data_IF_723524832948
#
_entry.id   IF_723524832948
#
_cell.length_a   1.000
_cell.length_b   1.000
_cell.length_c   1.000
_cell.angle_alpha   90.00
_cell.angle_beta   90.00
_cell.angle_gamma   90.00
#
_symmetry.space_group_name_H-M   'P 1'
#
loop_
_entity.id
_entity.type
_entity.pdbx_description
1 polymer ?
#
# COMPACT_ATOMS: atom_id res chain seq x y z
N UNK A 1 12.39 -1.49 -3.13
CA UNK A 1 11.73 -1.19 -4.08
C UNK A 1 10.41 -1.84 -3.93
N UNK A 2 9.61 -1.22 -2.60
CA UNK A 2 8.67 -1.63 -2.37
C UNK A 2 7.89 -0.38 -1.99
N UNK A 3 6.51 -0.87 -1.99
CA UNK A 3 5.29 -0.31 -1.15
C UNK A 3 5.27 0.23 0.61
N UNK A 4 5.52 1.09 0.95
CA UNK A 4 5.75 1.51 2.24
C UNK A 4 4.29 1.57 2.64
N UNK A 5 3.50 0.62 3.74
CA UNK A 5 2.12 0.85 4.26
C UNK A 5 2.11 1.43 5.64
N UNK A 6 1.43 2.32 5.98
CA UNK A 6 0.84 3.01 7.37
C UNK A 6 -0.45 2.82 7.54
N UNK A 7 -0.81 2.53 9.05
CA UNK A 7 -2.11 2.56 9.42
C UNK A 7 -2.45 4.09 10.66
N UNK A 8 -3.04 4.56 10.28
CA UNK A 8 -3.79 5.84 11.29
C UNK A 8 -4.39 6.55 11.29
N UNK A 9 -5.37 6.64 12.32
CA UNK A 9 -6.52 7.35 12.39
C UNK A 9 -7.55 6.01 11.71
N UNK A 10 -7.24 5.17 11.17
CA UNK A 10 -8.50 4.42 10.18
C UNK A 10 -7.89 4.63 8.97
N UNK A 11 -6.86 5.59 8.58
CA UNK A 11 -6.63 5.60 7.00
C UNK A 11 -5.61 4.84 7.05
N UNK A 12 -5.16 3.68 5.96
CA UNK A 12 -4.54 3.10 5.17
C UNK A 12 -3.73 4.04 4.39
N UNK A 13 -2.53 4.44 4.22
CA UNK A 13 -1.83 4.86 3.28
C UNK A 13 -0.54 3.96 2.80
N UNK A 14 -0.60 4.02 1.73
CA UNK A 14 0.32 2.86 0.79
C UNK A 14 0.85 3.89 -0.16
N UNK A 15 2.59 4.16 0.22
CA UNK A 15 3.19 5.10 -0.02
C UNK A 15 4.48 4.25 -1.52
N UNK A 16 4.33 4.64 -2.59
CA UNK A 16 5.40 4.09 -3.68
C UNK A 16 6.62 4.53 -3.22
N UNK A 17 7.52 3.66 -2.83
CA UNK A 17 8.80 4.27 -2.10
C UNK A 17 10.17 3.23 -2.92
N UNK A 18 9.56 4.10 -4.36
CA UNK A 18 10.83 4.03 -4.97
C UNK A 18 11.75 5.10 -6.11
N UNK A 19 11.55 5.76 -5.15
CA UNK A 19 12.49 7.02 -5.22
C UNK A 19 13.12 7.22 -6.69
N UNK A 20 14.54 6.03 -7.02
CA UNK A 20 15.34 5.91 -7.73
C UNK A 20 15.29 6.12 -9.17
N UNK A 21 13.72 5.65 -9.35
CA UNK A 21 12.96 4.98 -10.56
C UNK A 21 11.61 5.57 -11.16
N UNK A 22 11.42 6.85 -9.47
CA UNK A 22 10.78 8.43 -10.02
C UNK A 22 8.84 7.23 -9.77
N UNK A 23 9.10 6.78 -8.56
CA UNK A 23 7.82 5.53 -8.41
C UNK A 23 7.06 5.14 -9.63
N UNK A 24 8.50 4.09 -10.48
CA UNK A 24 7.99 3.54 -11.53
C UNK A 24 7.62 2.30 -11.00
N UNK A 25 6.09 1.92 -11.33
CA UNK A 25 5.52 0.91 -10.26
C UNK A 25 5.91 -0.42 -11.51
N UNK A 26 6.34 -1.99 -10.05
CA UNK A 26 6.89 -3.18 -11.03
C UNK A 26 6.23 -4.46 -10.96
N UNK A 27 5.73 -5.08 -11.01
CA UNK A 27 4.94 -6.46 -11.49
C UNK A 27 4.78 -6.57 -9.61
N UNK A 28 5.78 -6.93 -8.83
CA UNK A 28 6.15 -7.23 -7.48
C UNK A 28 5.55 -6.14 -6.94
N UNK A 29 5.37 -4.58 -7.04
CA UNK A 29 4.71 -3.87 -6.25
C UNK A 29 3.13 -3.75 -6.60
N UNK A 30 2.45 -4.36 -8.06
CA UNK A 30 1.25 -4.60 -7.94
C UNK A 30 1.13 -5.73 -7.10
N UNK A 31 1.38 -6.75 -7.00
CA UNK A 31 1.14 -7.79 -6.21
C UNK A 31 1.22 -7.53 -4.17
N UNK A 32 2.20 -6.34 -4.24
CA UNK A 32 1.70 -5.66 -2.58
C UNK A 32 0.73 -4.70 -2.69
N UNK A 33 0.66 -4.27 -3.66
CA UNK A 33 -0.95 -3.44 -3.84
C UNK A 33 -2.19 -4.01 -3.89
N UNK A 34 -2.26 -5.18 -4.09
CA UNK A 34 -3.50 -6.06 -4.39
C UNK A 34 -3.62 -6.77 -3.10
N UNK A 35 -2.65 -7.45 -2.09
CA UNK A 35 -2.62 -7.96 -0.79
C UNK A 35 -2.95 -6.84 -0.20
N UNK A 36 -2.00 -6.03 0.02
CA UNK A 36 -2.77 -4.68 0.77
C UNK A 36 -4.11 -4.06 0.67
N UNK A 37 -4.55 -4.27 -0.57
CA UNK A 37 -6.04 -3.80 -0.24
C UNK A 37 -7.45 -4.92 0.12
N UNK A 38 -6.88 -6.41 -0.32
CA UNK A 38 -7.92 -7.58 0.47
C UNK A 38 -7.56 -7.23 1.53
N UNK A 39 -6.38 -6.92 2.48
CA UNK A 39 -6.44 -6.98 3.87
C UNK A 39 -7.27 -6.02 4.34
N UNK A 40 -6.87 -4.62 4.15
CA UNK A 40 -7.95 -3.77 4.09
C UNK A 40 -8.75 -3.82 4.32
N UNK A 41 -9.93 -4.50 3.35
CA UNK A 41 -11.10 -4.85 3.19
C UNK A 41 -12.01 -5.40 4.42
N UNK A 42 -10.88 -6.57 4.92
CA UNK A 42 -11.22 -7.11 6.22
C UNK A 42 -11.05 -6.65 7.23
N UNK A 43 -10.02 -5.44 7.63
CA UNK A 43 -9.45 -4.75 8.54
C UNK A 43 -10.52 -4.10 9.34
N UNK A 44 -11.73 -4.30 10.05
CA UNK A 44 -12.29 -3.34 11.05
C UNK A 44 -11.79 -1.77 11.52
N UNK A 45 -10.36 -1.51 11.79
CA UNK A 45 -9.73 -0.64 11.98
C UNK A 45 -9.49 0.42 10.53
N UNK A 46 -9.34 -0.61 9.71
CA UNK A 46 -8.86 0.36 8.52
C UNK A 46 -10.43 0.90 7.82
N UNK A 47 -10.84 2.43 7.64
CA UNK A 47 -11.64 2.78 7.00
C UNK A 47 -11.93 3.70 5.62
N UNK A 48 -10.69 3.42 5.59
CA UNK A 48 -10.57 4.48 4.02
C UNK A 48 -8.85 4.25 3.53
N UNK A 49 -8.21 3.96 2.51
CA UNK A 49 -7.14 3.84 1.79
C UNK A 49 -6.44 4.84 1.25
#
# INVERSE_FOLDING_TARGET
MSIRTETADGVLTLTFDRLDRKNAITAAMYQTLADALVAAETDPAIRVI
#
